data_IF_498697773570
#
_entry.id   IF_498697773570
#
_cell.length_a   1.000
_cell.length_b   1.000
_cell.length_c   1.000
_cell.angle_alpha   90.00
_cell.angle_beta   90.00
_cell.angle_gamma   90.00
#
_symmetry.space_group_name_H-M   'P 1'
#
loop_
_entity.id
_entity.type
_entity.pdbx_description
1 polymer ?
#
# COMPACT_ATOMS: atom_id res chain seq x y z
N UNK A 1 20.69 -78.89 2.77
CA UNK A 1 19.37 -78.13 2.77
C UNK A 1 19.28 -76.97 2.33
N UNK A 2 18.44 -76.65 0.97
CA UNK A 2 18.91 -75.87 0.04
C UNK A 2 17.10 -75.26 0.36
N UNK A 3 17.50 -73.69 0.24
CA UNK A 3 16.44 -72.81 0.49
C UNK A 3 15.96 -71.86 -0.91
N UNK A 4 14.92 -72.15 -1.41
CA UNK A 4 14.47 -71.15 -2.92
C UNK A 4 14.22 -70.46 -3.02
N UNK A 5 14.86 -69.16 -3.71
CA UNK A 5 15.13 -67.89 -4.03
C UNK A 5 13.05 -67.57 -4.20
N UNK A 6 13.04 -66.09 -3.63
CA UNK A 6 11.41 -65.68 -4.10
C UNK A 6 12.12 -64.67 -5.54
N UNK A 7 10.49 -64.81 -5.89
CA UNK A 7 10.50 -64.20 -7.80
C UNK A 7 10.66 -62.50 -6.86
N UNK A 8 10.87 -61.67 -7.86
CA UNK A 8 10.78 -60.32 -8.28
C UNK A 8 9.69 -59.42 -7.67
N UNK A 9 9.84 -58.46 -6.78
CA UNK A 9 9.27 -57.07 -7.04
C UNK A 9 8.75 -56.31 -8.02
N UNK A 10 7.47 -56.01 -8.59
CA UNK A 10 7.24 -55.33 -9.42
C UNK A 10 7.31 -54.36 -8.84
N UNK A 11 7.85 -53.30 -9.99
CA UNK A 11 8.05 -52.05 -9.76
C UNK A 11 6.98 -51.34 -10.07
N UNK A 12 5.88 -51.04 -9.35
CA UNK A 12 5.02 -49.85 -9.38
C UNK A 12 5.26 -48.69 -9.40
N UNK A 13 5.71 -48.12 -10.80
CA UNK A 13 6.11 -46.64 -11.04
C UNK A 13 4.84 -45.96 -10.76
N UNK A 14 4.45 -45.30 -9.37
CA UNK A 14 3.87 -44.45 -9.27
C UNK A 14 3.76 -42.89 -10.03
N UNK A 15 3.51 -42.65 -11.23
CA UNK A 15 3.69 -41.41 -11.19
C UNK A 15 3.22 -40.52 -9.85
N UNK A 16 3.99 -39.70 -9.89
CA UNK A 16 3.45 -38.45 -8.85
C UNK A 16 2.87 -37.48 -9.65
N UNK A 17 1.71 -37.84 -8.98
CA UNK A 17 -0.03 -37.06 -8.98
C UNK A 17 0.55 -35.56 -9.22
N UNK A 18 0.45 -34.63 -10.29
CA UNK A 18 0.74 -33.34 -10.04
C UNK A 18 -0.10 -33.05 -9.03
N UNK A 19 0.58 -32.34 -8.06
CA UNK A 19 0.22 -30.93 -6.79
C UNK A 19 -0.81 -30.05 -7.95
N UNK A 20 -2.04 -29.62 -8.08
CA UNK A 20 -2.20 -29.07 -8.36
C UNK A 20 -1.92 -27.53 -7.59
N UNK A 21 -1.56 -26.57 -8.09
CA UNK A 21 -0.65 -25.72 -7.78
C UNK A 21 -1.78 -24.76 -7.91
N UNK A 22 -2.64 -24.84 -6.52
CA UNK A 22 -4.05 -23.74 -6.48
C UNK A 22 -3.29 -22.33 -5.34
N UNK A 23 -2.30 -21.95 -6.07
CA UNK A 23 -1.91 -20.59 -5.37
C UNK A 23 -2.42 -19.75 -5.84
N UNK A 24 -2.91 -18.54 -5.60
CA UNK A 24 -3.79 -17.51 -5.86
C UNK A 24 -2.90 -16.94 -6.89
N UNK A 25 -3.14 -16.79 -8.10
CA UNK A 25 -2.69 -15.72 -8.83
C UNK A 25 -3.17 -14.08 -8.50
N UNK A 26 -1.50 -13.53 -8.13
CA UNK A 26 -1.78 -12.33 -7.84
C UNK A 26 -1.13 -11.15 -9.13
N UNK A 27 -2.27 -10.43 -9.17
CA UNK A 27 -1.73 -8.90 -10.23
C UNK A 27 -1.34 -7.86 -8.96
N UNK A 28 -0.23 -6.95 -8.90
CA UNK A 28 0.14 -6.18 -8.65
C UNK A 28 0.32 -4.71 -9.05
N UNK A 29 0.00 -3.87 -8.37
CA UNK A 29 -0.05 -2.59 -8.40
C UNK A 29 0.06 -1.98 -7.47
N UNK A 30 1.74 -1.46 -7.84
CA UNK A 30 2.19 -0.60 -6.56
C UNK A 30 1.70 1.60 -6.63
N UNK A 31 1.44 1.76 -5.91
CA UNK A 31 1.23 3.32 -5.98
C UNK A 31 2.32 4.12 -4.47
N UNK A 32 2.04 5.46 -4.64
CA UNK A 32 2.70 6.14 -4.08
C UNK A 32 1.87 7.17 -3.07
N UNK A 33 1.87 6.80 -1.29
CA UNK A 33 1.57 7.58 -0.66
C UNK A 33 2.42 8.11 0.22
N UNK A 34 1.96 9.69 0.04
CA UNK A 34 2.62 10.73 0.69
C UNK A 34 2.33 11.46 1.49
N UNK A 35 3.10 12.29 2.13
CA UNK A 35 2.30 13.13 3.65
C UNK A 35 2.16 14.20 2.60
N UNK A 36 0.70 14.92 2.98
CA UNK A 36 0.24 16.16 2.78
C UNK A 36 -0.48 17.12 3.52
N UNK A 37 -0.23 18.31 3.14
CA UNK A 37 -1.54 19.35 3.92
C UNK A 37 -1.71 20.32 3.30
N UNK A 38 -2.81 21.16 3.27
CA UNK A 38 -2.86 22.71 2.44
C UNK A 38 -1.75 23.83 3.38
N UNK A 39 -1.45 24.56 2.09
CA UNK A 39 -0.58 25.94 2.50
C UNK A 39 -0.77 26.08 4.20
N UNK A 40 -2.37 26.58 4.11
CA UNK A 40 -2.62 26.92 5.28
C UNK A 40 -2.51 26.59 6.52
N UNK A 41 -2.33 25.00 6.84
CA UNK A 41 -2.12 24.72 7.50
C UNK A 41 -0.28 24.40 8.10
N UNK A 42 0.24 24.76 7.23
CA UNK A 42 1.65 24.93 7.03
C UNK A 42 2.18 26.33 7.19
N UNK A 43 1.60 27.18 7.02
CA UNK A 43 1.38 28.70 7.35
C UNK A 43 1.69 28.70 9.24
N UNK A 44 0.21 27.86 9.39
CA UNK A 44 -0.07 28.66 10.91
C UNK A 44 0.90 27.27 12.00
N UNK A 45 1.34 26.33 11.13
CA UNK A 45 1.85 25.05 11.99
C UNK A 45 3.41 25.32 11.85
N UNK A 46 4.06 25.77 11.23
CA UNK A 46 5.17 25.66 10.74
C UNK A 46 5.90 24.78 9.40
N UNK A 47 6.72 24.81 8.82
CA UNK A 47 7.12 24.01 7.73
C UNK A 47 7.42 23.33 7.80
N UNK A 48 7.65 21.45 7.84
CA UNK A 48 8.51 20.90 8.55
C UNK A 48 9.95 20.89 7.18
N UNK A 49 10.83 21.21 7.71
CA UNK A 49 12.12 20.83 7.21
C UNK A 49 13.20 19.44 7.29
N UNK A 50 12.50 18.80 7.78
CA UNK A 50 12.96 17.15 8.11
C UNK A 50 12.48 16.70 8.99
N UNK A 51 12.04 15.19 9.35
CA UNK A 51 10.93 14.07 10.05
C UNK A 51 11.05 14.98 11.87
N UNK A 52 12.22 15.35 12.77
CA UNK A 52 12.13 15.62 13.94
C UNK A 52 11.01 16.68 13.82
N UNK A 53 10.84 17.78 13.02
CA UNK A 53 9.82 18.84 13.18
C UNK A 53 8.39 18.53 13.23
N UNK A 54 7.85 17.30 12.07
CA UNK A 54 7.10 16.69 12.70
C UNK A 54 6.52 16.50 14.03
N UNK A 55 7.20 16.47 14.67
CA UNK A 55 6.74 15.94 16.67
C UNK A 55 5.72 16.87 16.62
N UNK A 56 4.53 16.99 17.29
CA UNK A 56 3.22 17.36 17.89
C UNK A 56 2.33 18.15 16.64
N UNK A 57 2.98 18.12 15.39
CA UNK A 57 1.87 18.36 14.29
C UNK A 57 0.51 17.69 14.34
N UNK A 58 -0.43 17.51 14.18
CA UNK A 58 -1.97 17.31 13.87
C UNK A 58 -2.06 16.38 13.21
N UNK A 59 -2.43 15.04 13.08
CA UNK A 59 -2.79 14.00 12.21
C UNK A 59 -3.95 14.01 11.98
N UNK A 60 -4.78 13.70 10.47
CA UNK A 60 -5.45 13.49 10.07
C UNK A 60 -5.12 11.69 9.78
N UNK A 61 -5.96 10.69 10.39
CA UNK A 61 -5.29 9.24 10.51
C UNK A 61 -6.41 8.52 9.92
N UNK A 62 -5.98 7.53 9.29
CA UNK A 62 -6.40 6.68 8.16
C UNK A 62 -6.51 5.03 9.28
N UNK A 63 -8.18 5.13 9.55
CA UNK A 63 -8.09 4.09 10.79
C UNK A 63 -8.28 2.18 10.01
N UNK A 64 -8.07 2.24 8.56
CA UNK A 64 -7.80 1.48 8.31
C UNK A 64 -6.81 0.03 8.50
N UNK A 65 -5.94 1.23 8.90
CA UNK A 65 -4.43 0.81 9.22
C UNK A 65 -4.14 0.97 10.54
N UNK A 66 -3.45 -0.04 11.58
CA UNK A 66 -3.50 -0.05 12.52
C UNK A 66 -2.24 0.82 12.70
N UNK A 67 -2.08 1.99 12.93
CA UNK A 67 -0.84 3.28 13.39
C UNK A 67 -1.39 3.28 14.52
N UNK A 68 -0.30 3.90 15.22
CA UNK A 68 -0.21 4.55 16.16
C UNK A 68 0.17 6.41 16.40
N UNK A 69 0.01 7.18 17.71
CA UNK A 69 0.42 8.41 17.27
C UNK A 69 2.15 8.60 16.99
N UNK A 70 2.30 7.31 17.18
CA UNK A 70 3.70 7.10 17.30
C UNK A 70 4.46 7.10 15.96
N UNK A 71 4.79 7.10 14.75
CA UNK A 71 5.40 6.65 13.63
C UNK A 71 6.74 6.31 13.58
N UNK A 72 7.02 5.24 13.03
CA UNK A 72 8.63 5.35 12.64
C UNK A 72 8.71 5.67 10.96
N UNK A 73 9.42 6.47 10.79
CA UNK A 73 9.29 7.09 9.59
C UNK A 73 11.07 6.48 9.15
N UNK A 74 11.56 6.24 7.83
CA UNK A 74 12.77 6.42 7.11
C UNK A 74 13.24 7.49 6.97
N UNK A 75 14.01 7.88 7.11
CA UNK A 75 14.72 9.20 6.58
C UNK A 75 16.03 8.94 5.49
N UNK A 76 16.65 9.73 5.40
CA UNK A 76 17.68 9.96 4.65
C UNK A 76 19.00 9.52 5.90
N UNK A 77 18.85 10.06 6.84
CA UNK A 77 19.27 9.89 8.26
C UNK A 77 19.14 8.60 8.79
N UNK A 78 18.67 7.43 8.13
CA UNK A 78 17.77 6.68 9.16
C UNK A 78 16.61 6.51 9.68
N UNK A 79 16.44 6.02 10.54
CA UNK A 79 15.09 5.62 11.22
C UNK A 79 14.86 6.39 12.31
N UNK A 80 13.73 7.62 12.00
CA UNK A 80 13.27 8.33 12.56
C UNK A 80 11.81 7.78 13.92
N UNK A 81 11.81 8.26 15.40
CA UNK A 81 10.40 8.17 15.88
C UNK A 81 9.87 9.69 15.71
N UNK A 82 8.38 9.74 15.21
CA UNK A 82 7.83 11.24 15.09
C UNK A 82 6.81 10.86 15.66
N UNK A 83 6.31 11.71 16.90
CA UNK A 83 4.88 11.49 17.83
C UNK A 83 4.03 12.26 16.91
N UNK A 84 2.88 12.03 16.60
CA UNK A 84 1.44 12.87 15.98
C UNK A 84 0.65 12.91 17.17
N UNK A 85 -0.13 14.18 16.77
CA UNK A 85 -1.31 14.72 17.53
C UNK A 85 -2.23 14.13 16.90
N UNK A 86 -2.72 12.91 16.73
CA UNK A 86 -3.83 12.79 16.23
C UNK A 86 -5.46 13.60 16.46
N UNK A 87 -6.00 14.24 15.14
CA UNK A 87 -7.13 15.52 15.75
C UNK A 87 -8.30 14.68 14.91
N UNK A 88 -8.08 14.08 14.17
CA UNK A 88 -9.09 12.98 13.53
C UNK A 88 -8.77 11.68 13.24
N UNK A 89 -9.90 11.09 13.02
CA UNK A 89 -9.93 9.68 12.98
C UNK A 89 -10.71 8.92 11.94
N UNK A 90 -10.57 8.33 10.97
CA UNK A 90 -11.49 8.60 9.66
C UNK A 90 -11.02 6.86 8.63
N UNK A 91 -12.24 6.02 8.40
CA UNK A 91 -12.38 5.26 7.68
C UNK A 91 -12.39 5.48 5.69
N UNK A 92 -12.52 6.71 5.84
CA UNK A 92 -12.65 7.13 4.63
C UNK A 92 -11.62 8.53 4.43
N UNK A 93 -10.73 8.09 3.06
CA UNK A 93 -9.90 8.90 2.95
C UNK A 93 -9.96 10.44 2.35
N UNK A 94 -11.44 10.47 1.32
CA UNK A 94 -11.80 11.65 0.80
C UNK A 94 -12.79 12.47 2.06
N UNK A 95 -12.81 12.08 2.91
CA UNK A 95 -13.17 12.71 4.20
C UNK A 95 -11.87 13.31 4.77
N UNK A 96 -10.62 12.62 4.97
CA UNK A 96 -9.16 12.79 5.73
C UNK A 96 -8.82 14.01 4.50
N UNK A 97 -9.21 13.95 3.24
CA UNK A 97 -8.67 14.51 2.27
C UNK A 97 -9.57 16.53 2.23
N UNK A 98 -10.69 16.02 2.61
CA UNK A 98 -11.27 17.59 2.74
C UNK A 98 -11.04 18.05 3.72
N UNK A 99 -10.75 17.17 5.02
CA UNK A 99 -10.53 17.89 6.43
C UNK A 99 -8.53 18.39 6.14
N UNK A 100 -8.12 18.30 5.66
CA UNK A 100 -6.87 18.46 5.14
C UNK A 100 -6.83 19.85 4.11
N UNK A 101 -8.10 19.55 3.29
CA UNK A 101 -8.34 21.20 2.48
C UNK A 101 -8.81 22.14 3.61
N UNK A 102 -8.88 22.04 4.35
CA UNK A 102 -9.61 22.72 5.57
C UNK A 102 -8.16 23.28 6.23
N UNK A 103 -7.44 23.03 6.45
CA UNK A 103 -6.22 23.16 6.94
C UNK A 103 -6.26 22.58 8.89
N UNK A 104 -7.09 21.24 8.59
CA UNK A 104 -6.63 20.61 9.76
C UNK A 104 -5.79 20.04 10.42
N UNK A 105 -4.87 19.39 9.61
CA UNK A 105 -3.78 18.78 9.94
C UNK A 105 -3.11 18.03 8.63
N UNK A 106 -2.05 17.39 8.90
CA UNK A 106 -0.99 16.54 8.24
C UNK A 106 -1.84 15.35 7.50
N UNK A 107 -1.93 14.69 6.34
CA UNK A 107 -2.42 13.62 5.72
C UNK A 107 -1.48 12.77 4.82
N UNK A 108 -1.34 11.55 5.41
CA UNK A 108 -1.08 10.69 4.11
C UNK A 108 -1.42 10.21 3.21
N UNK A 109 -1.91 10.36 1.76
CA UNK A 109 -2.87 10.01 0.70
C UNK A 109 -2.37 9.42 -0.30
N UNK A 110 -2.87 8.46 -0.76
CA UNK A 110 -1.62 8.31 -2.13
C UNK A 110 -1.98 9.48 -3.29
N UNK A 111 -1.24 9.60 -3.67
CA UNK A 111 -1.12 10.65 -4.90
C UNK A 111 -2.09 10.91 -5.72
N UNK A 112 -2.68 9.77 -6.34
CA UNK A 112 -3.36 10.25 -7.44
C UNK A 112 -4.60 10.45 -6.63
N UNK A 113 -5.06 10.74 -5.68
CA UNK A 113 -6.37 11.27 -5.13
C UNK A 113 -6.06 12.58 -4.63
N UNK A 114 -4.93 12.92 -4.39
CA UNK A 114 -4.66 14.70 -4.08
C UNK A 114 -3.90 15.48 -5.07
N UNK A 115 -3.72 14.47 -6.44
CA UNK A 115 -3.19 14.89 -7.83
C UNK A 115 -3.74 16.47 -8.30
N UNK A 116 -4.98 16.65 -8.51
CA UNK A 116 -5.58 17.74 -8.72
C UNK A 116 -5.74 19.13 -7.21
N UNK A 117 -5.27 18.63 -6.61
CA UNK A 117 -5.39 19.90 -5.33
C UNK A 117 -3.81 19.92 -5.13
N UNK A 118 -2.73 18.96 -5.39
CA UNK A 118 -1.42 19.57 -5.62
C UNK A 118 -1.02 20.63 -7.12
N UNK A 119 -1.86 20.28 -8.05
CA UNK A 119 -1.91 20.89 -8.98
C UNK A 119 -2.34 22.63 -8.79
N UNK A 120 -3.26 22.65 -7.96
CA UNK A 120 -4.28 23.33 -8.34
C UNK A 120 -3.69 24.57 -6.97
N UNK A 121 -2.69 23.80 -5.68
CA UNK A 121 -2.07 24.74 -4.97
C UNK A 121 -2.79 24.91 -3.69
N UNK A 122 -3.71 23.91 -3.44
CA UNK A 122 -4.59 23.00 -2.44
C UNK A 122 -3.95 22.65 -1.36
N UNK A 123 -3.05 21.85 -1.42
CA UNK A 123 -2.36 20.65 -1.34
C UNK A 123 -0.92 21.00 -1.72
N UNK A 124 -0.26 20.33 -0.53
CA UNK A 124 1.60 20.33 -0.75
C UNK A 124 1.56 19.06 -0.24
N UNK A 125 3.08 18.70 -0.46
CA UNK A 125 3.61 17.17 -0.47
C UNK A 125 4.59 18.02 0.82
N UNK A 126 4.28 17.16 1.87
CA UNK A 126 5.80 17.69 3.32
C UNK A 126 6.28 16.82 3.10
N UNK A 127 7.94 16.81 2.78
CA UNK A 127 8.87 15.88 2.96
C UNK A 127 9.20 15.16 1.97
N UNK A 128 9.02 15.11 0.50
CA UNK A 128 8.30 14.27 -0.47
C UNK A 128 9.82 13.32 -0.57
N UNK A 129 11.00 13.62 -0.51
CA UNK A 129 12.01 13.28 -0.53
C UNK A 129 12.62 12.00 1.12
N UNK A 130 12.26 12.63 2.16
CA UNK A 130 12.40 11.59 3.17
C UNK A 130 10.99 11.17 3.55
N UNK A 131 9.86 11.22 3.29
CA UNK A 131 8.50 10.68 3.65
C UNK A 131 8.14 9.83 2.23
N UNK A 132 7.83 8.78 1.86
CA UNK A 132 6.96 7.75 1.07
C UNK A 132 7.25 7.08 1.42
N UNK A 133 5.59 6.03 1.03
CA UNK A 133 5.88 4.47 0.92
C UNK A 133 4.96 4.11 -0.21
N UNK A 134 5.45 3.02 -0.82
CA UNK A 134 4.53 2.31 -1.54
C UNK A 134 3.73 1.36 -1.36
N UNK A 135 2.26 1.66 -1.04
CA UNK A 135 1.67 0.48 -1.20
C UNK A 135 1.44 -0.41 -2.66
N UNK A 136 0.37 -1.55 -1.87
CA UNK A 136 0.70 -2.33 -3.14
C UNK A 136 -1.11 -2.84 -3.07
N UNK A 137 -1.87 -2.82 -4.85
CA UNK A 137 -2.81 -3.04 -4.75
C UNK A 137 -2.84 -4.63 -5.21
N UNK A 138 -3.38 -5.79 -4.83
CA UNK A 138 -3.55 -7.03 -5.32
C UNK A 138 -5.13 -7.14 -6.16
N UNK A 139 -5.21 -7.98 -7.04
CA UNK A 139 -5.96 -8.27 -7.80
C UNK A 139 -5.67 -10.29 -7.36
N UNK A 140 -6.56 -10.23 -6.76
CA UNK A 140 -6.15 -11.92 -6.30
C UNK A 140 -7.34 -12.78 -7.07
N UNK A 141 -7.16 -14.12 -7.27
CA UNK A 141 -8.15 -14.84 -8.55
C UNK A 141 -7.87 -16.52 -8.29
N UNK A 142 -8.83 -17.41 -8.00
CA UNK A 142 -8.45 -18.23 -7.45
C UNK A 142 -7.29 -19.08 -8.69
N UNK A 143 -7.58 -19.06 -9.96
CA UNK A 143 -6.94 -20.28 -10.89
C UNK A 143 -6.82 -19.46 -12.33
N UNK A 144 -6.28 -19.47 -13.07
CA UNK A 144 -5.54 -19.13 -14.60
C UNK A 144 -6.96 -19.75 -15.40
N UNK A 145 -6.74 -21.31 -15.22
CA UNK A 145 -7.86 -21.99 -15.90
C UNK A 145 -9.02 -21.79 -15.78
N UNK A 146 -9.76 -21.30 -15.03
CA UNK A 146 -11.16 -20.73 -15.06
C UNK A 146 -11.54 -20.03 -14.67
N UNK A 147 -10.57 -18.54 -15.22
CA UNK A 147 -10.94 -17.25 -15.60
C UNK A 147 -11.65 -17.35 -16.88
N UNK A 148 -12.95 -16.38 -16.73
CA UNK A 148 -13.95 -16.39 -17.60
C UNK A 148 -13.16 -14.78 -18.56
N UNK A 149 -13.12 -14.65 -19.84
CA UNK A 149 -13.05 -14.04 -20.71
C UNK A 149 -12.77 -12.54 -20.39
N UNK A 150 -14.44 -12.34 -19.85
CA UNK A 150 -14.66 -11.42 -19.05
C UNK A 150 -14.10 -10.79 -18.04
N UNK A 151 -13.87 -11.30 -16.71
CA UNK A 151 -13.25 -11.51 -15.91
C UNK A 151 -11.17 -11.15 -16.00
N UNK A 152 -10.63 -11.83 -17.02
CA UNK A 152 -9.55 -11.33 -17.73
C UNK A 152 -9.20 -9.91 -18.30
N UNK A 153 -10.40 -9.72 -19.19
CA UNK A 153 -10.31 -8.20 -19.90
C UNK A 153 -10.49 -7.50 -18.69
N UNK A 154 -11.24 -7.15 -17.58
CA UNK A 154 -11.44 -6.46 -16.78
C UNK A 154 -10.07 -6.34 -15.84
N UNK A 155 -9.48 -7.59 -15.87
CA UNK A 155 -8.42 -7.61 -15.12
C UNK A 155 -7.26 -6.73 -16.08
N UNK A 156 -6.68 -6.59 -17.16
CA UNK A 156 -6.19 -6.67 -18.12
C UNK A 156 -6.37 -4.62 -18.12
N UNK A 157 -7.29 -4.68 -18.32
CA UNK A 157 -8.12 -3.12 -18.32
C UNK A 157 -8.08 -2.26 -17.24
N UNK A 158 -8.24 -2.62 -15.78
CA UNK A 158 -7.15 -2.35 -14.79
C UNK A 158 -6.24 -2.26 -14.30
N UNK A 159 -5.40 -3.07 -14.89
CA UNK A 159 -3.60 -3.20 -14.77
C UNK A 159 -3.09 -2.13 -15.48
N UNK A 160 -3.71 -2.12 -16.68
CA UNK A 160 -3.56 -0.74 -17.42
C UNK A 160 -4.13 0.47 -17.35
N UNK A 161 -5.15 0.40 -17.14
CA UNK A 161 -5.74 1.88 -16.40
C UNK A 161 -5.07 2.59 -15.32
N UNK A 162 -4.31 1.39 -14.06
CA UNK A 162 -3.91 2.05 -12.59
C UNK A 162 -2.49 2.02 -12.93
N UNK A 163 -1.77 1.33 -13.61
CA UNK A 163 -0.11 1.39 -14.28
C UNK A 163 0.04 3.22 -14.05
N UNK A 164 -0.37 4.61 -14.62
CA UNK A 164 -0.40 5.63 -14.24
C UNK A 164 -0.29 6.15 -12.90
N UNK A 165 -0.56 5.45 -11.55
CA UNK A 165 -0.82 5.51 -10.48
C UNK A 165 0.49 5.53 -9.34
N UNK A 166 1.61 5.69 -10.14
CA UNK A 166 3.38 5.04 -9.92
C UNK A 166 3.40 6.83 -9.48
#
# INVERSE_FOLDING_TARGET
STVPARPGRSSNSTKPTQAHDTSPLLRRIMYKVELMASPEYLERAGRPKGLADLNGHALLRFSGVNLSDIMALEGPDGRHKVTFRTVMLSENETILQLAALQGMGLVFLPKWMAEQDIEAGRLETVLPDAIGFANTLYAVYPSRKYLSAKVRTFIDFMTTSLQGLR
#
